data_IF_196854727361
#
_entry.id   IF_196854727361
#
_cell.length_a   1.000
_cell.length_b   1.000
_cell.length_c   1.000
_cell.angle_alpha   90.00
_cell.angle_beta   90.00
_cell.angle_gamma   90.00
#
_symmetry.space_group_name_H-M   'P 1'
#
loop_
_entity.id
_entity.type
_entity.pdbx_description
1 polymer ?
#
# COMPACT_ATOMS: atom_id res chain seq x y z
N UNK A 1 -3.36 -33.32 16.79
CA UNK A 1 -4.38 -32.01 16.26
C UNK A 1 -3.63 -30.70 15.87
N UNK A 2 -2.84 -29.80 16.74
CA UNK A 2 -2.35 -28.66 16.28
C UNK A 2 -1.44 -28.88 15.57
N UNK A 3 -0.39 -29.57 15.34
CA UNK A 3 0.95 -29.51 13.92
C UNK A 3 -0.31 -29.35 12.76
N UNK A 4 -1.32 -30.07 12.20
CA UNK A 4 -1.92 -29.77 11.28
C UNK A 4 -2.81 -28.49 11.31
N UNK A 5 -3.43 -28.06 11.91
CA UNK A 5 -3.34 -26.00 12.23
C UNK A 5 -2.19 -25.44 11.41
N UNK A 6 -1.29 -25.56 12.10
CA UNK A 6 -0.22 -24.90 11.67
C UNK A 6 0.34 -24.82 10.60
N UNK A 7 0.37 -26.17 9.77
CA UNK A 7 0.67 -26.65 8.26
C UNK A 7 -0.58 -25.62 7.54
N UNK A 8 -1.25 -25.94 7.41
CA UNK A 8 -2.79 -25.30 7.31
C UNK A 8 -2.23 -23.78 6.88
N UNK A 9 -1.74 -23.06 8.51
CA UNK A 9 -2.09 -21.34 8.54
C UNK A 9 -0.44 -20.93 7.73
N UNK A 10 0.21 -21.79 7.56
CA UNK A 10 1.65 -21.61 6.76
C UNK A 10 1.31 -21.74 5.66
N UNK A 11 0.76 -22.52 5.12
CA UNK A 11 0.12 -22.62 3.45
C UNK A 11 -0.74 -21.53 3.15
N UNK A 12 -1.55 -21.04 3.87
CA UNK A 12 -2.45 -19.86 4.06
C UNK A 12 -1.77 -18.26 3.65
N UNK A 13 -0.53 -18.30 4.33
CA UNK A 13 0.23 -16.98 4.70
C UNK A 13 0.96 -17.75 3.45
N UNK A 14 1.82 -18.27 2.89
CA UNK A 14 2.20 -18.17 1.64
C UNK A 14 1.34 -18.07 0.71
N UNK A 15 0.85 -18.72 0.74
CA UNK A 15 -0.21 -18.06 -0.55
C UNK A 15 -0.39 -16.38 -0.50
N UNK A 16 -1.07 -15.61 0.61
CA UNK A 16 -1.30 -14.04 0.82
C UNK A 16 0.18 -13.79 0.58
N UNK A 17 1.39 -13.96 0.96
CA UNK A 17 2.96 -13.66 0.37
C UNK A 17 3.24 -13.63 -0.77
N UNK A 18 3.05 -14.66 -1.83
CA UNK A 18 2.97 -14.93 -2.78
C UNK A 18 2.21 -14.35 -4.43
N UNK A 19 1.08 -14.56 -3.66
CA UNK A 19 -0.08 -13.88 -4.66
C UNK A 19 -0.18 -11.61 -4.53
N UNK A 20 -0.24 -11.93 -3.32
CA UNK A 20 -0.90 -10.33 -2.43
C UNK A 20 0.11 -9.40 -2.85
N UNK A 21 1.56 -10.15 -2.60
CA UNK A 21 2.65 -9.69 -1.64
C UNK A 21 2.97 -9.23 -0.36
N UNK A 22 2.64 -10.18 0.45
CA UNK A 22 2.31 -9.42 2.11
C UNK A 22 4.12 -9.54 2.29
N UNK A 23 4.37 -8.53 3.49
CA UNK A 23 5.79 -8.44 3.54
C UNK A 23 5.93 -9.10 5.36
N UNK A 24 7.20 -9.43 5.74
CA UNK A 24 7.11 -9.25 7.17
C UNK A 24 8.09 -7.93 7.51
N UNK A 25 7.46 -7.72 9.14
CA UNK A 25 6.24 -7.76 9.84
C UNK A 25 5.08 -7.70 9.39
N UNK A 26 4.32 -8.62 9.32
CA UNK A 26 2.49 -8.86 9.16
C UNK A 26 1.89 -7.35 9.97
N UNK A 27 1.14 -6.95 9.01
CA UNK A 27 0.86 -5.29 9.56
C UNK A 27 -0.98 -6.05 9.76
N UNK A 28 -0.91 -5.90 11.33
CA UNK A 28 -2.63 -6.88 11.61
C UNK A 28 -3.41 -5.55 12.15
N UNK A 29 -4.37 -5.04 12.06
CA UNK A 29 -5.24 -4.15 12.38
C UNK A 29 -6.26 -5.35 13.38
N UNK A 30 -6.39 -4.64 14.63
CA UNK A 30 -7.16 -4.71 15.28
C UNK A 30 -8.28 -4.82 16.35
N UNK A 31 -9.66 -4.96 16.28
CA UNK A 31 -10.57 -5.13 16.37
C UNK A 31 -11.04 -4.77 18.42
N UNK A 32 -11.99 -3.42 18.37
CA UNK A 32 -12.72 -3.19 19.90
C UNK A 32 -13.17 -4.49 20.48
N UNK A 33 -13.47 -5.71 19.53
CA UNK A 33 -14.55 -6.56 20.12
C UNK A 33 -13.42 -8.07 20.01
N UNK A 34 -12.28 -7.37 19.53
CA UNK A 34 -11.28 -8.37 19.42
C UNK A 34 -10.44 -8.70 20.90
N UNK A 35 -10.29 -6.94 21.14
CA UNK A 35 -9.06 -6.59 22.37
C UNK A 35 -10.24 -7.27 23.24
N UNK A 36 -11.25 -6.86 23.49
CA UNK A 36 -12.22 -7.06 24.60
C UNK A 36 -12.53 -8.63 24.88
N UNK A 37 -12.64 -9.62 23.85
CA UNK A 37 -12.57 -11.01 23.92
C UNK A 37 -11.51 -11.64 24.21
N UNK A 38 -10.26 -11.11 23.65
CA UNK A 38 -8.72 -11.33 24.37
C UNK A 38 -8.52 -11.27 25.85
N UNK A 39 -8.93 -10.22 26.19
CA UNK A 39 -8.49 -10.28 27.66
C UNK A 39 -9.79 -11.14 28.81
N UNK A 40 -10.82 -11.61 28.22
CA UNK A 40 -11.91 -12.54 28.58
C UNK A 40 -10.93 -13.80 29.20
N UNK A 41 -10.64 -13.70 27.12
CA UNK A 41 -9.80 -14.98 27.49
C UNK A 41 -8.41 -15.68 27.89
N UNK A 42 -8.16 -14.37 28.40
CA UNK A 42 -6.21 -14.04 28.98
C UNK A 42 -5.69 -14.27 27.93
N UNK A 43 -5.77 -14.30 26.67
CA UNK A 43 -5.09 -14.18 25.75
C UNK A 43 -4.16 -13.23 25.47
N UNK A 44 -2.59 -13.02 25.58
CA UNK A 44 -1.76 -12.16 25.13
C UNK A 44 -1.61 -12.25 23.57
N UNK A 45 -2.36 -11.28 22.90
CA UNK A 45 -2.19 -10.46 21.34
C UNK A 45 -0.83 -10.27 20.94
N UNK A 46 -0.04 -9.98 21.87
CA UNK A 46 1.82 -9.90 21.60
C UNK A 46 2.37 -11.42 20.76
N UNK A 47 2.33 -11.84 22.13
CA UNK A 47 2.84 -13.78 21.73
C UNK A 47 1.67 -14.53 20.23
N UNK A 48 0.79 -14.81 20.77
CA UNK A 48 -0.37 -15.43 20.03
C UNK A 48 -0.49 -15.19 19.13
N UNK A 49 -0.43 -13.96 18.41
CA UNK A 49 -1.14 -13.59 17.17
C UNK A 49 0.27 -13.69 16.05
N UNK A 50 1.79 -13.67 16.51
CA UNK A 50 2.58 -14.17 15.24
C UNK A 50 2.85 -15.77 15.58
N UNK A 51 2.86 -16.27 16.64
CA UNK A 51 2.28 -17.78 16.72
C UNK A 51 0.86 -18.52 15.73
N UNK A 52 0.33 -17.97 15.13
CA UNK A 52 -0.42 -18.22 14.08
C UNK A 52 -0.45 -17.64 12.93
N UNK A 53 0.57 -16.79 13.18
CA UNK A 53 0.64 -15.93 11.61
C UNK A 53 1.78 -16.65 11.32
N UNK A 54 2.46 -17.11 12.02
CA UNK A 54 3.54 -18.30 11.63
C UNK A 54 5.06 -17.33 11.42
N UNK A 55 5.07 -16.17 11.63
CA UNK A 55 5.71 -15.32 11.71
C UNK A 55 5.65 -14.17 12.63
N UNK A 56 6.92 -13.08 12.46
CA UNK A 56 6.65 -11.36 12.94
C UNK A 56 5.44 -11.18 12.36
N UNK A 57 4.80 -10.13 13.29
CA UNK A 57 3.70 -9.35 13.59
C UNK A 57 3.71 -8.48 14.11
N UNK A 58 2.88 -7.38 13.66
CA UNK A 58 2.93 -5.53 14.05
C UNK A 58 1.50 -5.70 14.49
N UNK A 59 1.09 -5.45 15.34
CA UNK A 59 -0.49 -5.30 15.93
C UNK A 59 -0.87 -3.41 16.01
N UNK A 60 -1.93 -2.97 15.37
CA UNK A 60 -2.34 -1.91 15.17
C UNK A 60 -3.94 -1.79 15.24
N UNK A 61 -3.79 -0.69 15.82
CA UNK A 61 -5.28 0.35 16.56
C UNK A 61 -5.85 1.39 16.07
N UNK A 62 -6.70 1.74 15.49
CA UNK A 62 -7.24 3.05 14.63
C UNK A 62 -7.87 3.72 15.83
N UNK A 63 -7.51 5.33 15.95
CA UNK A 63 -8.00 6.00 16.37
C UNK A 63 -9.75 5.81 16.92
N UNK A 64 -10.41 5.61 15.26
CA UNK A 64 -12.28 4.96 16.03
C UNK A 64 -12.18 3.95 17.06
N UNK A 65 -11.38 3.08 16.70
CA UNK A 65 -11.25 1.86 17.27
C UNK A 65 -10.78 1.71 18.99
N UNK A 66 -9.94 2.88 19.18
CA UNK A 66 -10.11 3.55 20.48
C UNK A 66 -10.62 4.52 20.91
N UNK A 67 -11.35 5.16 20.01
CA UNK A 67 -12.61 6.03 20.46
C UNK A 67 -14.30 5.25 20.90
N UNK A 68 -14.16 4.00 20.43
CA UNK A 68 -15.12 3.33 20.34
C UNK A 68 -15.02 2.19 21.86
N UNK A 69 -13.61 2.07 22.22
CA UNK A 69 -13.32 1.60 23.34
C UNK A 69 -13.40 2.51 24.13
N UNK A 70 -13.51 3.87 24.18
CA UNK A 70 -13.84 4.95 24.87
C UNK A 70 -14.82 4.88 25.40
N UNK A 71 -16.08 5.18 24.57
CA UNK A 71 -17.99 5.22 24.75
C UNK A 71 -18.08 3.80 25.10
N UNK A 72 -17.84 2.80 25.18
CA UNK A 72 -17.70 1.87 26.13
C UNK A 72 -17.87 1.71 27.68
N UNK A 73 -17.13 2.56 28.19
CA UNK A 73 -16.74 3.19 29.67
C UNK A 73 -15.82 1.91 30.24
N UNK A 74 -16.37 1.79 31.26
CA UNK A 74 -15.40 0.90 32.68
C UNK A 74 -15.32 -0.70 31.93
N UNK A 75 -16.46 -0.88 31.43
CA UNK A 75 -16.58 -2.61 31.02
C UNK A 75 -15.23 -2.71 30.08
N UNK A 76 -15.14 -1.84 29.36
CA UNK A 76 -14.10 -1.99 27.88
C UNK A 76 -12.58 -1.03 28.43
N UNK A 77 -12.58 -0.50 30.03
CA UNK A 77 -11.03 0.19 30.66
C UNK A 77 -10.31 -0.80 30.18
N UNK A 78 -9.86 -1.70 30.51
CA UNK A 78 -8.94 -2.77 30.52
C UNK A 78 -8.50 -3.03 28.69
N UNK A 79 -9.41 -3.14 27.77
CA UNK A 79 -9.45 -3.18 26.30
C UNK A 79 -9.14 -1.83 26.22
N UNK A 80 -9.09 -0.96 26.31
CA UNK A 80 -8.65 0.49 26.60
C UNK A 80 -7.36 0.50 26.71
N UNK A 81 -6.67 0.28 27.68
CA UNK A 81 -5.31 0.45 28.61
C UNK A 81 -4.39 -0.40 27.58
N UNK A 82 -5.16 -2.09 27.29
CA UNK A 82 -4.31 -2.96 26.65
C UNK A 82 -4.41 -2.21 24.88
N UNK A 83 -5.13 -1.57 24.63
CA UNK A 83 -5.07 -0.85 22.98
C UNK A 83 -3.80 0.39 22.52
N UNK A 84 -3.51 0.60 23.76
CA UNK A 84 -2.41 1.57 23.97
C UNK A 84 -1.07 1.09 23.65
N UNK A 85 -1.15 -0.46 24.18
CA UNK A 85 0.63 -1.21 23.98
C UNK A 85 0.69 -1.33 22.30
N UNK A 86 -0.57 -1.11 21.01
CA UNK A 86 -0.06 -1.25 20.02
C UNK A 86 0.17 -0.36 19.37
N UNK A 87 0.71 -0.49 18.31
CA UNK A 87 0.78 1.07 17.27
C UNK A 87 -0.49 1.34 16.64
N UNK A 88 -0.69 3.10 16.80
CA UNK A 88 -1.51 3.64 16.13
C UNK A 88 -1.58 3.62 14.97
N UNK A 89 -2.42 3.10 14.36
CA UNK A 89 -2.73 3.69 12.91
C UNK A 89 -3.72 4.73 12.15
N UNK A 90 -3.22 5.81 11.99
CA UNK A 90 -4.24 7.30 11.55
C UNK A 90 -4.64 6.66 10.49
N UNK A 91 -6.09 7.08 10.98
CA UNK A 91 -7.71 7.23 10.07
C UNK A 91 -7.23 8.50 9.43
N UNK A 92 -8.41 8.17 8.32
CA UNK A 92 -8.79 9.56 7.38
C UNK A 92 -9.79 10.30 8.70
N UNK A 93 -10.58 9.69 9.13
CA UNK A 93 -11.71 10.63 10.33
C UNK A 93 -11.22 11.38 10.88
N UNK A 94 -11.72 12.71 11.30
CA UNK A 94 -11.62 13.84 12.19
C UNK A 94 -12.54 13.44 13.38
N UNK A 95 -13.77 13.34 13.07
CA UNK A 95 -14.55 12.64 14.02
C UNK A 95 -14.33 10.97 14.49
N UNK A 96 -15.05 10.92 15.44
CA UNK A 96 -14.97 9.16 15.41
C UNK A 96 -15.88 8.65 15.22
N UNK A 97 -15.71 7.88 13.77
CA UNK A 97 -16.88 7.41 12.63
C UNK A 97 -16.95 5.73 13.82
N UNK A 98 -17.98 4.98 13.52
CA UNK A 98 -18.05 3.07 13.67
C UNK A 98 -16.90 2.42 13.40
N UNK A 99 -16.67 1.72 13.86
CA UNK A 99 -15.13 1.04 13.83
C UNK A 99 -15.20 0.30 12.48
N UNK A 100 -16.17 -0.40 12.06
CA UNK A 100 -16.88 -1.43 10.80
C UNK A 100 -16.83 -0.46 9.68
N UNK A 101 -17.20 1.01 9.50
CA UNK A 101 -16.95 1.64 8.54
C UNK A 101 -15.22 2.28 8.56
N UNK A 102 -14.62 2.16 9.33
CA UNK A 102 -13.32 3.30 9.48
C UNK A 102 -12.49 1.63 9.40
N UNK A 103 -12.10 0.86 8.96
CA UNK A 103 -12.01 -0.68 8.78
C UNK A 103 -12.16 -0.61 7.14
N UNK A 104 -13.38 -0.67 7.08
CA UNK A 104 -13.72 -1.13 5.41
C UNK A 104 -13.42 0.07 4.83
N UNK A 105 -12.62 1.07 4.71
CA UNK A 105 -12.25 2.87 4.14
C UNK A 105 -11.08 2.60 4.00
N UNK A 106 -10.14 1.98 5.56
CA UNK A 106 -8.71 1.84 5.26
C UNK A 106 -8.47 0.53 4.33
N UNK A 107 -9.34 -1.18 4.67
CA UNK A 107 -8.78 -1.28 3.62
C UNK A 107 -9.58 -1.47 2.34
N UNK A 108 -10.18 -0.98 1.95
CA UNK A 108 -10.48 -0.51 0.74
C UNK A 108 -10.91 -1.88 0.04
N UNK A 109 -11.16 -2.10 -1.55
CA UNK A 109 -11.57 -3.30 -2.39
C UNK A 109 -10.57 -3.94 -2.84
N UNK A 110 -9.18 -3.32 -2.74
CA UNK A 110 -8.20 -4.01 -2.87
C UNK A 110 -6.99 -4.16 -1.98
N UNK A 111 -7.08 -4.23 -0.36
CA UNK A 111 -6.18 -3.97 0.58
C UNK A 111 -4.50 -3.15 0.26
N UNK A 112 -4.31 -2.33 -0.31
CA UNK A 112 -3.25 -1.66 -0.79
C UNK A 112 -1.99 -1.75 -0.25
N UNK A 113 -2.52 -1.70 1.17
CA UNK A 113 -1.34 -2.13 2.74
C UNK A 113 -0.91 -3.48 3.14
N UNK A 114 -1.86 -4.31 2.61
CA UNK A 114 -1.47 -5.53 3.03
C UNK A 114 -2.17 -5.77 4.73
N UNK A 115 -3.04 -5.53 4.90
CA UNK A 115 -3.80 -5.53 6.38
C UNK A 115 -3.84 -7.35 6.48
N UNK A 116 -3.40 -7.71 7.43
CA UNK A 116 -4.01 -8.77 8.32
C UNK A 116 -5.65 -8.28 9.32
N UNK A 117 -6.69 -8.86 9.46
CA UNK A 117 -7.71 -8.11 9.87
C UNK A 117 -7.98 -9.23 11.19
N UNK A 118 -7.71 -8.59 12.35
CA UNK A 118 -8.17 -9.23 13.75
C UNK A 118 -9.97 -8.82 14.14
N UNK A 119 -10.45 -9.60 13.91
CA UNK A 119 -11.89 -8.52 14.35
C UNK A 119 -12.77 -9.98 14.87
N UNK A 120 -13.49 -9.66 15.52
CA UNK A 120 -14.53 -10.84 16.16
C UNK A 120 -16.20 -10.79 15.72
N UNK A 121 -16.37 -9.54 14.96
CA UNK A 121 -17.59 -9.23 13.89
C UNK A 121 -17.95 -10.46 13.07
N UNK A 122 -19.11 -10.95 13.19
CA UNK A 122 -19.32 -12.01 11.81
C UNK A 122 -19.52 -11.27 10.93
N UNK A 123 -20.02 -10.40 11.17
CA UNK A 123 -20.58 -9.17 9.81
C UNK A 123 -19.82 -8.61 8.92
N UNK A 124 -18.81 -8.09 9.68
CA UNK A 124 -17.35 -7.68 9.29
C UNK A 124 -16.47 -8.95 8.64
N UNK A 125 -15.89 -10.01 9.11
CA UNK A 125 -15.81 -11.12 8.42
C UNK A 125 -16.22 -11.56 7.05
N UNK A 126 -17.41 -11.93 6.85
CA UNK A 126 -18.31 -12.02 5.70
C UNK A 126 -17.96 -11.12 5.16
N UNK A 127 -18.57 -9.72 5.17
CA UNK A 127 -18.13 -8.44 4.30
C UNK A 127 -16.64 -8.56 3.80
N UNK A 128 -15.57 -8.39 4.45
CA UNK A 128 -14.46 -8.50 3.77
C UNK A 128 -13.66 -9.72 2.84
N UNK A 129 -14.42 -10.90 3.30
CA UNK A 129 -14.28 -12.51 3.01
C UNK A 129 -15.05 -12.10 1.24
N UNK A 130 -16.34 -12.25 1.45
CA UNK A 130 -17.12 -11.74 0.03
C UNK A 130 -16.67 -10.59 -0.97
N UNK A 131 -16.17 -9.07 0.17
CA UNK A 131 -16.12 -8.15 -0.95
C UNK A 131 -14.45 -7.46 -1.76
N UNK A 132 -13.57 -8.42 -0.63
CA UNK A 132 -12.21 -8.15 -0.87
C UNK A 132 -11.46 -9.21 -1.09
N UNK A 133 -10.65 -9.24 -2.29
CA UNK A 133 -9.19 -10.53 -2.19
C UNK A 133 -8.36 -10.02 -1.78
N UNK A 134 -7.90 -11.16 -1.00
CA UNK A 134 -6.20 -10.93 -0.25
C UNK A 134 -6.54 -10.34 1.12
N UNK A 135 -7.45 -10.48 1.90
CA UNK A 135 -7.29 -9.81 3.54
C UNK A 135 -7.47 -11.38 3.95
N UNK A 136 -6.52 -11.60 5.12
CA UNK A 136 -6.43 -12.91 5.99
C UNK A 136 -7.13 -12.49 6.84
N UNK A 137 -8.13 -12.89 7.51
CA UNK A 137 -8.80 -12.75 9.01
C UNK A 137 -8.44 -13.69 9.51
N UNK A 138 -8.65 -12.81 11.32
CA UNK A 138 -8.28 -13.10 12.88
C UNK A 138 -9.56 -13.24 13.83
N UNK A 139 -9.97 -14.12 14.15
CA UNK A 139 -11.03 -14.14 15.24
C UNK A 139 -10.73 -15.38 16.60
N UNK A 140 -11.61 -15.02 17.53
CA UNK A 140 -11.35 -15.78 18.79
C UNK A 140 -12.49 -17.07 19.01
N UNK A 141 -12.24 -18.01 18.95
CA UNK A 141 -12.78 -19.22 19.54
C UNK A 141 -12.57 -19.97 21.19
N UNK A 142 -13.39 -19.58 21.93
CA UNK A 142 -13.24 -19.82 23.23
C UNK A 142 -12.30 -19.99 24.27
N UNK A 143 -10.84 -20.24 23.72
CA UNK A 143 -9.70 -19.68 24.07
C UNK A 143 -8.15 -19.86 22.94
N UNK A 144 -8.58 -20.25 21.71
CA UNK A 144 -8.26 -20.28 20.47
C UNK A 144 -7.89 -19.21 19.75
N UNK A 145 -7.04 -18.76 19.53
CA UNK A 145 -7.08 -17.88 17.92
C UNK A 145 -7.21 -18.29 16.69
N UNK A 146 -7.67 -18.30 15.68
CA UNK A 146 -8.11 -19.09 14.45
C UNK A 146 -7.46 -17.57 13.46
N UNK A 147 -6.68 -18.59 12.30
CA UNK A 147 -6.65 -17.86 11.06
C UNK A 147 -8.03 -18.17 10.57
N UNK A 148 -8.80 -17.80 9.64
CA UNK A 148 -9.72 -18.33 8.80
C UNK A 148 -9.13 -18.23 7.55
N UNK A 149 -9.53 -19.55 7.07
CA UNK A 149 -9.27 -20.24 5.38
C UNK A 149 -9.61 -19.38 4.10
N UNK A 150 -8.67 -18.89 3.08
CA UNK A 150 -8.66 -17.85 2.53
C UNK A 150 -10.19 -18.00 1.75
N UNK A 151 -10.73 -16.42 1.97
CA UNK A 151 -12.25 -16.84 0.85
C UNK A 151 -12.09 -16.77 -0.44
N UNK A 152 -13.22 -17.52 -0.81
CA UNK A 152 -13.27 -17.80 -2.22
C UNK A 152 -12.68 -16.92 -3.43
N UNK A 153 -13.50 -15.29 -3.13
CA UNK A 153 -12.87 -14.28 -3.88
C UNK A 153 -11.43 -14.44 -4.13
N UNK A 154 -10.36 -14.77 -2.72
CA UNK A 154 -8.77 -14.81 -2.76
C UNK A 154 -8.66 -16.01 -3.50
N UNK A 155 -9.04 -16.89 -3.22
CA UNK A 155 -8.79 -18.16 -4.02
C UNK A 155 -9.17 -18.49 -5.45
N UNK A 156 -10.36 -17.59 -6.15
CA UNK A 156 -10.49 -16.89 -7.76
C UNK A 156 -9.36 -16.03 -8.05
N UNK A 157 -9.22 -15.62 -7.08
CA UNK A 157 -7.87 -14.01 -7.87
C UNK A 157 -6.69 -15.21 -7.78
N UNK A 158 -6.17 -16.03 -7.42
CA UNK A 158 -5.03 -16.38 -6.66
C UNK A 158 -4.99 -17.47 -8.18
N UNK A 159 -6.09 -18.17 -8.60
CA UNK A 159 -6.33 -18.92 -9.43
C UNK A 159 -6.17 -18.60 -11.03
N UNK A 160 -6.84 -17.76 -10.78
CA UNK A 160 -6.41 -16.61 -12.17
C UNK A 160 -5.15 -15.96 -12.23
N UNK A 161 -4.07 -15.35 -11.39
CA UNK A 161 -3.26 -15.81 -11.79
C UNK A 161 -2.36 -16.74 -12.04
N UNK A 162 -2.72 -17.40 -11.68
CA UNK A 162 -1.76 -18.45 -11.61
C UNK A 162 -1.94 -19.56 -13.21
N UNK A 163 -3.34 -19.22 -13.69
CA UNK A 163 -3.39 -19.81 -15.02
C UNK A 163 -2.84 -18.62 -15.82
N UNK A 164 -3.08 -17.15 -15.81
CA UNK A 164 -2.89 -16.16 -16.67
C UNK A 164 -0.85 -16.06 -16.76
N UNK A 165 0.16 -16.93 -15.80
CA UNK A 165 1.69 -16.75 -15.73
C UNK A 165 1.36 -18.67 -16.32
N UNK A 166 0.84 -19.76 -16.49
CA UNK A 166 0.72 -21.05 -16.68
C UNK A 166 0.43 -21.36 -17.83
N UNK A 167 -0.77 -21.04 -18.43
CA UNK A 167 -1.30 -21.16 -19.63
C UNK A 167 -0.80 -19.89 -20.74
N UNK A 168 -0.42 -20.23 -21.62
CA UNK A 168 -0.16 -20.00 -23.00
C UNK A 168 -1.41 -19.00 -22.93
N UNK A 169 -0.86 -17.71 -23.50
CA UNK A 169 -2.29 -16.38 -23.66
C UNK A 169 -3.35 -17.18 -24.49
N UNK A 170 -4.26 -16.18 -24.55
CA UNK A 170 -5.74 -16.62 -25.58
C UNK A 170 -5.43 -16.36 -26.91
N UNK A 171 -4.39 -15.64 -27.42
CA UNK A 171 -3.90 -15.30 -28.58
C UNK A 171 -2.96 -16.44 -28.99
N UNK A 172 -2.18 -17.14 -28.37
CA UNK A 172 -0.89 -17.83 -28.59
C UNK A 172 -2.11 -19.30 -28.69
N UNK A 173 -2.83 -19.80 -27.76
CA UNK A 173 -3.55 -20.48 -27.69
C UNK A 173 -4.57 -20.91 -29.31
N UNK A 174 -4.98 -19.81 -29.53
CA UNK A 174 -6.13 -19.54 -30.78
C UNK A 174 -4.97 -19.76 -32.46
N UNK A 175 -3.46 -18.98 -31.81
CA UNK A 175 -2.04 -19.35 -33.04
C UNK A 175 -2.51 -20.91 -33.18
N UNK A 176 -2.00 -21.64 -31.88
CA UNK A 176 -1.64 -23.40 -31.47
C UNK A 176 -2.70 -23.88 -32.07
N UNK A 177 -4.13 -23.38 -32.11
CA UNK A 177 -5.15 -24.19 -32.43
C UNK A 177 -5.36 -24.19 -33.82
N UNK A 178 -4.52 -23.31 -34.56
CA UNK A 178 -4.15 -22.62 -36.32
C UNK A 178 -3.79 -23.69 -36.46
N UNK A 179 -2.54 -24.13 -36.12
CA UNK A 179 -1.53 -25.18 -36.02
C UNK A 179 -1.42 -26.76 -35.88
N UNK A 180 -2.10 -26.84 -37.51
CA UNK A 180 -2.07 -28.58 -37.41
C UNK A 180 -0.85 -29.28 -37.29
N UNK A 181 -0.06 -30.02 -36.36
CA UNK A 181 1.21 -31.14 -36.68
C UNK A 181 0.56 -32.39 -37.17
N UNK A 182 1.31 -32.76 -38.22
CA UNK A 182 0.34 -33.95 -39.06
C UNK A 182 1.38 -35.35 -38.34
N UNK A 183 1.31 -36.53 -38.18
CA UNK A 183 2.34 -37.22 -37.60
C UNK A 183 3.63 -37.33 -38.01
N UNK A 184 3.85 -36.87 -39.44
CA UNK A 184 5.19 -36.86 -39.77
C UNK A 184 6.06 -35.58 -39.41
N UNK A 185 5.66 -35.05 -38.16
CA UNK A 185 6.73 -33.97 -38.02
C UNK A 185 6.34 -32.52 -38.90
N UNK A 186 5.48 -32.86 -40.08
CA UNK A 186 4.98 -31.85 -40.83
C UNK A 186 3.86 -30.74 -40.67
N UNK A 187 4.28 -29.31 -40.47
CA UNK A 187 4.07 -28.06 -39.21
C UNK A 187 3.01 -27.81 -40.43
N UNK A 188 1.19 -27.70 -40.75
CA UNK A 188 0.39 -27.14 -41.66
C UNK A 188 -0.69 -26.45 -40.59
N UNK A 189 -0.35 -24.81 -41.59
CA UNK A 189 -1.73 -24.17 -41.02
C UNK A 189 -2.53 -24.21 -41.91
N UNK A 190 -3.83 -24.28 -41.02
CA UNK A 190 -5.27 -24.20 -41.95
C UNK A 190 -5.46 -22.86 -42.71
N UNK A 191 -5.47 -23.35 -44.03
CA UNK A 191 -5.62 -22.06 -45.26
C UNK A 191 -6.21 -20.88 -44.90
N UNK A 192 -7.93 -21.92 -44.26
CA UNK A 192 -9.08 -21.31 -44.09
C UNK A 192 -9.25 -20.17 -42.56
N UNK A 193 -7.90 -20.53 -41.86
CA UNK A 193 -8.39 -20.00 -40.90
C UNK A 193 -7.17 -18.47 -40.89
N UNK A 194 -5.67 -18.89 -41.87
CA UNK A 194 -5.35 -17.75 -41.93
C UNK A 194 -6.19 -16.42 -42.56
N UNK A 195 -7.17 -17.10 -43.97
CA UNK A 195 -7.74 -15.86 -44.59
C UNK A 195 -8.97 -15.25 -43.90
N UNK A 196 -9.29 -15.98 -42.77
CA UNK A 196 -10.18 -15.64 -41.29
C UNK A 196 -9.73 -14.87 -40.77
N UNK A 197 -8.16 -15.08 -40.30
CA UNK A 197 -7.69 -14.33 -39.24
C UNK A 197 -7.11 -12.98 -40.59
N UNK A 198 -7.32 -12.84 -41.64
CA UNK A 198 -6.64 -11.69 -41.96
C UNK A 198 -8.09 -10.75 -42.25
N UNK A 199 -9.14 -11.40 -43.24
CA UNK A 199 -10.22 -10.50 -42.82
C UNK A 199 -10.61 -9.97 -41.72
N UNK A 200 -10.25 -10.80 -40.58
CA UNK A 200 -10.29 -9.83 -39.47
C UNK A 200 -9.99 -8.88 -39.26
N UNK A 201 -8.76 -8.72 -39.47
CA UNK A 201 -7.28 -7.52 -39.33
C UNK A 201 -7.84 -6.32 -40.40
N UNK A 202 -8.11 -6.61 -41.32
CA UNK A 202 -9.21 -6.12 -42.83
C UNK A 202 -9.61 -4.97 -41.82
N UNK A 203 -11.12 -6.01 -41.62
CA UNK A 203 -11.77 -4.99 -40.79
C UNK A 203 -12.20 -4.08 -39.61
N UNK A 204 -11.02 -4.34 -38.98
CA UNK A 204 -10.48 -4.01 -37.71
C UNK A 204 -9.51 -2.81 -37.94
N UNK A 205 -8.62 -2.64 -39.43
CA UNK A 205 -7.83 -1.65 -39.51
C UNK A 205 -8.81 -0.82 -40.35
N UNK A 206 -10.01 -0.71 -40.98
CA UNK A 206 -11.25 -0.27 -41.71
C UNK A 206 -11.42 0.76 -40.73
N UNK A 207 -12.45 -0.20 -39.47
CA UNK A 207 -13.26 0.59 -38.02
C UNK A 207 -12.64 1.60 -37.88
N UNK A 208 -10.66 1.29 -37.74
CA UNK A 208 -9.89 2.41 -36.79
C UNK A 208 -9.78 3.74 -38.35
N UNK A 209 -9.48 3.20 -38.78
CA UNK A 209 -9.62 4.01 -40.26
C UNK A 209 -10.58 5.10 -40.43
N UNK A 210 -11.48 4.68 -40.32
CA UNK A 210 -13.13 5.46 -39.88
C UNK A 210 -13.31 5.96 -38.45
N UNK A 211 -12.80 5.66 -37.91
CA UNK A 211 -13.12 5.96 -36.55
C UNK A 211 -11.68 7.67 -36.63
N UNK A 212 -10.51 7.35 -36.98
CA UNK A 212 -9.86 8.61 -37.49
C UNK A 212 -10.28 9.21 -38.40
N UNK A 213 -10.71 9.02 -39.07
CA UNK A 213 -12.04 9.86 -40.15
C UNK A 213 -12.94 10.77 -39.91
N UNK A 214 -13.79 10.07 -38.40
CA UNK A 214 -15.02 10.90 -38.22
C UNK A 214 -14.03 11.67 -37.16
N UNK A 215 -12.77 11.45 -36.57
CA UNK A 215 -12.16 12.88 -35.72
C UNK A 215 -11.27 13.53 -36.61
N UNK A 216 -11.16 13.50 -37.58
CA UNK A 216 -10.91 14.66 -38.66
C UNK A 216 -11.51 15.40 -39.42
N UNK A 217 -13.04 14.72 -39.65
CA UNK A 217 -14.14 15.45 -39.93
C UNK A 217 -14.72 16.24 -38.55
N UNK A 218 -15.17 16.04 -37.79
CA UNK A 218 -14.75 16.89 -36.40
C UNK A 218 -14.06 18.06 -35.97
N UNK A 219 -12.57 17.62 -36.69
CA UNK A 219 -11.81 18.79 -36.09
C UNK A 219 -11.72 20.47 -37.65
N UNK A 220 -12.63 19.35 -38.47
CA UNK A 220 -12.65 20.59 -39.83
C UNK A 220 -13.77 21.49 -39.76
N UNK A 221 -13.97 22.13 -39.06
CA UNK A 221 -14.47 23.54 -38.90
C UNK A 221 -14.36 24.74 -39.47
N UNK A 222 -14.43 25.62 -40.16
CA UNK A 222 -14.03 26.87 -40.51
C UNK A 222 -12.80 27.14 -39.33
N UNK A 223 -11.42 27.90 -40.00
CA UNK A 223 -10.31 28.03 -39.01
C UNK A 223 -10.59 29.19 -38.46
N UNK A 224 -11.21 29.65 -37.70
CA UNK A 224 -12.15 31.11 -36.89
C UNK A 224 -10.47 31.22 -35.95
N UNK A 225 -10.19 32.10 -35.90
CA UNK A 225 -8.53 32.77 -34.89
C UNK A 225 -8.55 32.36 -33.90
N UNK A 226 -7.97 31.44 -33.28
CA UNK A 226 -8.17 31.52 -31.48
C UNK A 226 -8.42 32.44 -30.90
N UNK A 227 -9.78 33.29 -30.20
CA UNK A 227 -9.98 34.25 -29.43
C UNK A 227 -9.27 34.63 -28.87
N UNK A 228 -7.69 34.07 -28.21
CA UNK A 228 -7.27 34.72 -27.77
C UNK A 228 -5.88 35.88 -28.61
N UNK A 229 -6.18 35.66 -30.24
CA UNK A 229 -5.32 36.60 -30.74
C UNK A 229 -5.68 37.81 -31.85
N UNK A 230 -6.94 38.18 -30.92
CA UNK A 230 -7.49 39.42 -31.55
C UNK A 230 -7.63 40.70 -30.48
N UNK A 231 -6.89 40.71 -29.38
CA UNK A 231 -6.34 41.70 -29.13
C UNK A 231 -5.31 42.77 -29.81
N UNK A 232 -5.52 43.39 -30.91
CA UNK A 232 -5.24 44.27 -31.44
C UNK A 232 -4.71 45.81 -30.36
N UNK A 233 -3.51 46.10 -30.37
CA UNK A 233 -3.36 47.42 -29.38
C UNK A 233 -3.54 48.24 -30.40
N UNK A 234 -4.12 49.88 -29.96
CA UNK A 234 -3.57 51.62 -30.40
C UNK A 234 -5.02 52.32 -30.06
N UNK A 235 -4.39 53.78 -29.96
CA UNK A 235 -3.48 54.35 -29.48
C UNK A 235 -3.84 55.31 -28.41
N UNK A 236 -2.32 56.52 -28.57
CA UNK A 236 -2.68 57.50 -27.45
C UNK A 236 -3.67 58.67 -28.54
N UNK A 237 -4.47 59.38 -27.50
CA UNK A 237 -4.43 60.65 -28.04
C UNK A 237 -4.45 61.85 -27.27
N UNK A 238 -3.96 63.03 -27.22
CA UNK A 238 -3.78 64.12 -26.42
C UNK A 238 -5.31 65.42 -26.63
N UNK A 239 -5.97 65.58 -26.14
CA UNK A 239 -5.94 67.39 -25.84
C UNK A 239 -7.21 67.25 -24.81
N UNK A 240 -6.67 68.51 -23.89
CA UNK A 240 -7.71 69.06 -22.83
C UNK A 240 -8.71 70.38 -23.54
N UNK A 241 -9.22 70.95 -22.46
CA UNK A 241 -9.37 71.66 -20.78
C UNK A 241 -10.99 71.85 -20.20
N UNK A 242 -10.88 71.91 -18.86
CA UNK A 242 -11.78 72.29 -17.89
C UNK A 242 -12.62 71.45 -17.48
N UNK A 243 -12.45 71.56 -16.21
CA UNK A 243 -13.01 72.76 -15.06
C UNK A 243 -14.61 72.47 -14.56
N UNK A 244 -14.93 72.28 -13.25
CA UNK A 244 -14.38 72.70 -11.77
C UNK A 244 -14.49 71.92 -10.81
N UNK A 245 -13.47 71.22 -9.90
CA UNK A 245 -13.68 71.61 -8.96
C UNK A 245 -13.84 70.40 -7.74
N UNK A 246 -14.16 70.50 -6.53
CA UNK A 246 -13.34 70.93 -5.19
C UNK A 246 -13.02 70.12 -4.31
N UNK A 247 -12.02 69.62 -3.44
CA UNK A 247 -11.48 70.18 -1.97
C UNK A 247 -10.11 69.61 -1.76
N UNK A 248 -9.59 70.39 -0.97
CA UNK A 248 -8.18 70.32 0.02
C UNK A 248 -7.39 68.61 0.55
N UNK A 249 -6.82 68.42 0.55
CA UNK A 249 -5.35 69.21 1.24
C UNK A 249 -4.02 68.60 0.58
N UNK A 250 -3.10 68.98 0.97
CA UNK A 250 -1.50 68.58 0.51
C UNK A 250 -0.57 67.85 1.72
N UNK A 251 0.42 67.96 1.68
CA UNK A 251 1.64 66.74 1.42
C UNK A 251 2.47 65.98 1.60
N UNK A 252 3.35 65.35 1.76
CA UNK A 252 5.13 65.75 0.89
C UNK A 252 5.50 64.27 0.94
N UNK A 253 5.74 64.00 -0.66
CA UNK A 253 7.32 62.82 -0.96
C UNK A 253 6.83 61.30 -0.69
N UNK A 254 7.07 60.27 -1.30
CA UNK A 254 7.62 60.16 -2.53
C UNK A 254 8.22 59.00 -3.03
N UNK A 255 7.36 57.81 -3.95
CA UNK A 255 8.16 57.14 -5.01
C UNK A 255 8.88 55.49 -4.52
N UNK A 256 8.34 54.91 -5.33
CA UNK A 256 7.69 53.70 -6.40
C UNK A 256 7.63 52.37 -6.20
N UNK A 257 6.95 51.38 -6.74
CA UNK A 257 6.81 50.26 -6.95
C UNK A 257 7.63 50.00 -7.95
N UNK A 258 6.80 48.71 -8.64
CA UNK A 258 6.87 47.13 -8.30
C UNK A 258 7.87 46.33 -8.50
N UNK A 259 6.89 44.91 -8.23
CA UNK A 259 7.11 43.70 -8.59
C UNK A 259 7.82 42.81 -9.90
N UNK A 260 8.87 41.78 -10.15
CA UNK A 260 8.83 40.83 -10.30
C UNK A 260 8.34 40.11 -11.23
N UNK A 261 9.02 39.67 -12.05
CA UNK A 261 8.45 38.85 -13.29
C UNK A 261 9.68 36.99 -13.26
N UNK A 262 8.84 35.76 -13.25
CA UNK A 262 9.54 34.54 -13.47
C UNK A 262 9.59 33.62 -14.59
N UNK A 263 10.41 33.56 -15.58
CA UNK A 263 10.78 32.62 -16.24
C UNK A 263 10.26 31.82 -16.81
N UNK A 264 10.33 31.57 -18.25
CA UNK A 264 10.20 29.91 -18.89
C UNK A 264 11.62 29.40 -19.09
N UNK A 265 11.59 28.50 -18.84
CA UNK A 265 12.80 27.28 -19.57
C UNK A 265 13.59 27.42 -21.17
N UNK A 266 14.54 27.31 -21.43
CA UNK A 266 15.05 26.84 -22.51
C UNK A 266 16.32 25.91 -22.14
N UNK A 267 15.83 24.83 -23.31
CA UNK A 267 17.20 23.51 -23.35
C UNK A 267 17.83 23.57 -24.31
N UNK A 268 19.32 23.14 -24.60
CA UNK A 268 20.05 22.72 -25.76
C UNK A 268 20.98 22.74 -24.77
N UNK A 269 22.03 21.12 -25.07
CA UNK A 269 22.95 20.48 -25.12
C UNK A 269 24.50 20.80 -25.21
N UNK A 270 25.01 19.58 -25.25
CA UNK A 270 26.45 19.28 -25.94
C UNK A 270 27.68 20.27 -25.48
N UNK A 271 28.65 19.78 -25.04
CA UNK A 271 29.45 18.83 -24.82
C UNK A 271 30.99 18.98 -24.38
N UNK A 272 31.61 18.20 -23.63
CA UNK A 272 33.14 18.12 -24.00
C UNK A 272 34.01 18.30 -22.32
N UNK A 273 34.86 17.46 -22.41
CA UNK A 273 35.42 17.00 -21.03
C UNK A 273 36.95 17.73 -20.71
N UNK A 274 37.78 17.96 -18.90
CA UNK A 274 39.27 17.73 -18.75
C UNK A 274 38.89 17.38 -17.69
N UNK A 275 39.86 17.28 -17.04
CA UNK A 275 40.63 16.99 -15.53
C UNK A 275 41.88 17.75 -15.14
N UNK A 276 42.23 16.80 -13.78
CA UNK A 276 42.76 17.73 -12.65
C UNK A 276 42.61 18.85 -11.57
N UNK A 277 42.84 19.39 -10.68
CA UNK A 277 44.04 18.55 -9.88
C UNK A 277 44.72 19.47 -8.98
N UNK A 278 45.00 19.71 -7.61
CA UNK A 278 44.56 18.87 -6.48
C UNK A 278 44.81 20.15 -5.46
N UNK A 279 44.30 19.90 -4.19
CA UNK A 279 45.29 19.29 -3.31
C UNK A 279 44.77 20.08 -1.41
N UNK A 280 44.93 19.55 -0.41
CA UNK A 280 44.79 20.69 0.74
C UNK A 280 44.04 20.07 2.14
N UNK A 281 44.65 18.90 2.68
CA UNK A 281 45.13 18.43 3.96
C UNK A 281 43.55 18.67 5.20
N UNK A 282 43.59 17.40 6.36
CA UNK A 282 42.55 17.34 7.07
C UNK A 282 43.05 17.78 8.42
N UNK A 283 42.08 18.05 9.47
CA UNK A 283 42.11 17.94 10.50
C UNK A 283 40.99 17.48 11.58
N UNK A 284 41.35 16.90 12.83
CA UNK A 284 41.91 15.84 13.60
C UNK A 284 40.45 15.67 14.44
N UNK A 285 40.03 14.42 14.88
CA UNK A 285 39.85 14.01 16.10
C UNK A 285 39.49 12.13 16.19
N UNK A 286 40.73 11.20 16.65
CA UNK A 286 40.10 10.27 17.68
C UNK A 286 39.51 8.89 17.41
N UNK A 287 40.36 8.23 16.38
CA UNK A 287 39.17 7.01 16.84
C UNK A 287 39.73 6.37 18.23
N UNK A 288 38.64 5.28 18.57
CA UNK A 288 39.58 4.69 20.12
C UNK A 288 38.86 3.16 19.19
N UNK A 289 39.54 2.28 19.76
CA UNK A 289 39.86 0.91 19.44
C UNK A 289 39.98 -0.18 20.41
N UNK A 290 39.01 -1.32 20.81
CA UNK A 290 39.79 -2.56 21.72
C UNK A 290 40.30 -2.84 23.21
N UNK A 291 39.80 -2.87 23.61
CA UNK A 291 40.21 -4.14 24.38
C UNK A 291 39.25 -5.46 24.56
N UNK A 292 40.16 -6.62 24.91
CA UNK A 292 39.26 -7.99 24.81
C UNK A 292 38.80 -9.00 25.77
N UNK A 293 37.71 -9.26 25.58
CA UNK A 293 37.33 -9.96 26.74
C UNK A 293 38.47 -11.32 27.32
N UNK A 294 38.97 -11.27 28.04
CA UNK A 294 40.00 -12.41 29.04
C UNK A 294 39.40 -12.60 30.44
N UNK A 295 39.34 -14.07 31.06
CA UNK A 295 39.10 -13.91 32.26
C UNK A 295 38.15 -13.54 33.21
N UNK A 296 36.95 -14.55 33.49
CA UNK A 296 36.24 -14.80 35.19
C UNK A 296 35.55 -15.99 35.02
N UNK A 297 36.11 -16.90 34.90
CA UNK A 297 35.33 -18.00 35.36
C UNK A 297 36.11 -19.02 36.41
N UNK A 298 35.64 -18.82 37.97
CA UNK A 298 36.14 -19.39 39.12
C UNK A 298 35.09 -19.05 40.20
N UNK A 299 33.85 -19.22 40.57
CA UNK A 299 33.72 -19.36 41.96
C UNK A 299 32.41 -20.64 41.74
N UNK A 300 32.73 -21.94 41.34
CA UNK A 300 31.88 -22.75 42.44
C UNK A 300 32.49 -23.01 43.59
N UNK A 301 31.88 -23.17 44.47
CA UNK A 301 30.77 -24.13 44.58
C UNK A 301 30.21 -25.58 45.48
N UNK A 302 31.25 -25.38 46.36
CA UNK A 302 30.87 -26.93 46.70
C UNK A 302 31.26 -27.01 48.21
N UNK A 303 30.93 -27.30 49.26
CA UNK A 303 30.83 -27.09 50.40
C UNK A 303 29.38 -27.60 52.05
N UNK A 304 29.42 -28.54 51.59
CA UNK A 304 28.02 -29.13 52.87
C UNK A 304 28.04 -30.49 52.83
N UNK A 305 29.11 -30.97 53.97
CA UNK A 305 29.39 -32.23 54.95
C UNK A 305 29.04 -32.25 56.52
N UNK A 306 28.25 -32.65 57.23
CA UNK A 306 28.13 -32.85 57.97
C UNK A 306 27.01 -34.01 58.42
N UNK A 307 26.94 -35.52 58.57
CA UNK A 307 26.32 -36.03 58.89
C UNK A 307 26.94 -36.64 59.97
N UNK A 308 26.66 -36.68 61.39
CA UNK A 308 27.12 -37.57 62.54
C UNK A 308 25.88 -38.12 62.93
N UNK A 309 25.97 -38.83 63.98
CA UNK A 309 24.90 -39.48 64.15
C UNK A 309 25.55 -40.23 65.93
N UNK A 310 24.00 -40.17 66.33
CA UNK A 310 24.36 -40.38 67.90
C UNK A 310 23.02 -40.26 68.59
N UNK A 311 22.09 -41.06 68.75
CA UNK A 311 21.88 -41.92 69.75
C UNK A 311 21.59 -41.90 70.52
N UNK A 312 19.66 -42.25 71.55
CA UNK A 312 19.22 -42.65 72.65
C UNK A 312 19.20 -41.84 73.82
N UNK A 313 17.76 -42.31 73.71
CA UNK A 313 16.87 -41.66 75.47
C UNK A 313 16.23 -40.59 75.18
#
# INVERSE_FOLDING_TARGET
MRLKRHKDYKRYMNMYCQTFHFRKPYQVLVDADFIQTALDQRIDLRTQIPAVLCDASKQMVTPCTMAELRSRGEDASGAFIASKRFEKRRCKHQTAVSESQCLAEIISTTNPHNYVVATQSKQLRVQFATKVAGVPLLYIKRANMILEPPSEMSVKTVKKLESDKTHVSEKELQALKAVKVTAGGKVSMDVKIIKKLEEKKEHRKQKLQEKKAKILKKRAGPKEPNPLSVKKKKPKTTTTPATTGTTSTAATTGATQPAGQSRKRKEDGSDATAAAGDGGAPDKKKRKRKKSRAEREATLGSGSGAVSGSESS
#
